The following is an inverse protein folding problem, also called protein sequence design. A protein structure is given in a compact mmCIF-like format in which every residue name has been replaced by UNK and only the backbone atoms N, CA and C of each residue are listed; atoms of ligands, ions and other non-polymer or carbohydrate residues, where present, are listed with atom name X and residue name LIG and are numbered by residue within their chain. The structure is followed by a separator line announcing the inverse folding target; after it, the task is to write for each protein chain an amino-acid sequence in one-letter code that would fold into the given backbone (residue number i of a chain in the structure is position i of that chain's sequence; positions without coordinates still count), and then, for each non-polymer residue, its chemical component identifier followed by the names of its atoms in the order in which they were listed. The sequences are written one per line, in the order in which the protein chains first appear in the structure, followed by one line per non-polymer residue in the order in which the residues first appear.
data_IF_241436931644
#
_entry.id   IF_241436931644
#
_cell.length_a   1.000
_cell.length_b   1.000
_cell.length_c   1.000
_cell.angle_alpha   90.00
_cell.angle_beta   90.00
_cell.angle_gamma   90.00
#
_symmetry.space_group_name_H-M   'P 1'
#
loop_
_entity.id
_entity.type
_entity.pdbx_description
1 polymer ?
#
# COMPACT_ATOMS: atom_id res chain seq x y z
N UNK A 1 -26.26 11.07 -5.90
CA UNK A 1 -25.43 10.37 -5.63
C UNK A 1 -25.64 9.77 -4.08
N UNK A 2 -25.39 8.63 -4.06
CA UNK A 2 -26.28 7.67 -3.21
C UNK A 2 -26.42 8.45 -1.51
N UNK A 3 -27.31 8.32 -0.21
CA UNK A 3 -26.92 8.42 0.94
C UNK A 3 -25.72 8.30 1.48
N UNK A 4 -25.61 7.21 1.28
CA UNK A 4 -23.83 6.39 1.81
C UNK A 4 -23.03 7.39 1.63
N UNK A 5 -22.74 7.67 0.25
CA UNK A 5 -22.10 8.28 -0.59
C UNK A 5 -21.62 9.56 0.24
N UNK A 6 -22.71 10.50 0.41
CA UNK A 6 -22.98 11.55 1.15
C UNK A 6 -22.62 11.69 2.20
N UNK A 7 -23.13 11.11 3.23
CA UNK A 7 -22.61 10.71 4.50
C UNK A 7 -20.81 10.61 5.12
N UNK A 8 -20.77 9.71 3.31
CA UNK A 8 -19.26 9.19 3.83
C UNK A 8 -18.34 10.64 3.63
N UNK A 9 -18.47 11.60 2.70
CA UNK A 9 -17.76 12.59 2.41
C UNK A 9 -18.22 13.66 3.39
N UNK A 10 -19.31 13.95 4.05
CA UNK A 10 -19.28 14.47 5.07
C UNK A 10 -18.90 13.99 6.22
N UNK A 11 -18.72 13.25 6.39
CA UNK A 11 -17.47 12.26 7.12
C UNK A 11 -16.69 12.76 7.56
N UNK A 12 -15.70 12.57 6.00
CA UNK A 12 -14.24 12.84 5.82
C UNK A 12 -13.99 14.42 6.17
N UNK A 13 -14.97 14.63 5.44
CA UNK A 13 -14.80 16.98 5.53
C UNK A 13 -14.80 17.32 6.81
N UNK A 14 -15.43 16.76 7.69
CA UNK A 14 -16.05 16.86 9.36
C UNK A 14 -14.59 16.28 9.87
N UNK A 15 -13.86 15.62 10.21
CA UNK A 15 -12.67 14.85 10.30
C UNK A 15 -11.91 15.38 10.04
N UNK A 16 -11.64 16.00 8.94
CA UNK A 16 -10.29 16.91 8.73
C UNK A 16 -10.56 18.35 9.17
N UNK A 17 -12.09 18.81 9.11
CA UNK A 17 -11.86 19.97 9.94
C UNK A 17 -11.76 20.21 11.35
N UNK A 18 -12.49 18.93 12.43
CA UNK A 18 -12.04 19.01 13.56
C UNK A 18 -10.45 18.59 13.62
N UNK A 19 -9.73 17.76 12.85
CA UNK A 19 -8.33 18.24 13.42
C UNK A 19 -7.79 19.02 13.15
N UNK A 20 -8.32 19.85 12.11
CA UNK A 20 -7.36 21.27 12.04
C UNK A 20 -7.91 22.46 13.45
N UNK A 21 -9.15 22.46 13.58
CA UNK A 21 -9.90 22.71 14.87
C UNK A 21 -8.96 22.61 16.03
N UNK A 22 -8.77 21.37 15.78
CA UNK A 22 -8.23 21.05 17.53
C UNK A 22 -6.64 21.08 17.33
N UNK A 23 -6.25 21.15 16.30
CA UNK A 23 -4.59 21.13 16.29
C UNK A 23 -4.44 23.10 16.33
N UNK A 24 -5.60 23.65 15.92
CA UNK A 24 -5.69 25.18 16.13
C UNK A 24 -5.55 25.55 17.69
N UNK A 25 -6.63 24.58 18.43
CA UNK A 25 -7.09 25.05 19.72
C UNK A 25 -5.89 24.39 20.70
N UNK A 26 -4.91 23.25 20.23
CA UNK A 26 -3.81 22.96 21.34
C UNK A 26 -2.60 23.89 20.36
N UNK A 27 -2.49 24.25 19.20
CA UNK A 27 -1.48 25.44 18.98
C UNK A 27 -0.71 26.20 20.10
N UNK A 28 0.56 25.72 20.81
CA UNK A 28 0.97 26.70 21.49
C UNK A 28 1.95 28.09 20.98
N UNK A 29 1.96 27.88 19.67
CA UNK A 29 2.41 28.91 18.67
C UNK A 29 1.98 28.73 17.33
N UNK A 30 1.16 29.69 16.40
CA UNK A 30 0.68 30.05 15.52
C UNK A 30 1.97 29.30 14.03
N UNK A 31 3.02 29.51 14.10
CA UNK A 31 4.02 29.54 13.48
C UNK A 31 4.78 27.65 13.49
N UNK A 32 4.90 26.89 12.37
CA UNK A 32 5.37 25.61 12.52
C UNK A 32 6.47 25.71 13.09
N UNK A 33 6.95 24.94 14.01
CA UNK A 33 8.23 24.69 14.32
C UNK A 33 9.43 24.22 13.57
N UNK A 34 10.45 24.86 13.16
CA UNK A 34 11.45 24.09 12.19
C UNK A 34 11.78 22.56 13.20
N UNK A 35 11.43 21.53 12.96
CA UNK A 35 11.86 20.03 13.29
C UNK A 35 12.60 19.40 13.09
N UNK A 36 13.86 19.83 13.76
CA UNK A 36 14.95 19.28 13.63
C UNK A 36 15.36 18.12 13.72
N UNK A 37 16.36 16.90 13.25
CA UNK A 37 16.35 15.53 13.42
C UNK A 37 16.83 15.62 15.13
N UNK A 38 15.94 14.84 16.05
CA UNK A 38 15.88 15.35 17.55
C UNK A 38 17.21 15.00 18.29
N UNK A 39 18.43 14.12 17.80
CA UNK A 39 19.60 13.46 18.63
C UNK A 39 20.59 14.01 17.94
N UNK A 40 20.74 14.31 16.58
CA UNK A 40 21.85 14.61 15.66
C UNK A 40 22.73 16.22 16.36
N UNK A 41 22.20 17.00 16.78
CA UNK A 41 22.62 18.34 16.78
C UNK A 41 23.06 18.49 15.23
N UNK A 42 23.31 17.91 14.41
CA UNK A 42 23.74 18.99 13.47
C UNK A 42 22.19 18.69 11.87
N UNK A 43 22.33 19.69 11.42
CA UNK A 43 21.37 19.99 10.40
C UNK A 43 21.91 18.52 9.37
N UNK A 44 20.63 18.14 8.62
CA UNK A 44 20.85 17.14 7.61
C UNK A 44 21.59 17.59 6.77
N UNK A 45 22.73 16.87 6.08
CA UNK A 45 23.56 17.10 5.24
C UNK A 45 23.40 16.68 3.45
N UNK A 46 22.51 15.01 3.72
CA UNK A 46 22.19 14.31 2.80
C UNK A 46 20.29 14.82 2.73
N UNK A 47 19.72 14.33 1.59
CA UNK A 47 18.30 14.28 1.27
C UNK A 47 18.33 12.92 2.58
N UNK A 48 16.99 12.86 2.95
CA UNK A 48 16.77 11.82 3.58
C UNK A 48 16.50 10.78 3.32
N UNK A 49 16.36 10.85 1.62
CA UNK A 49 16.19 9.30 0.80
C UNK A 49 17.37 9.21 -0.01
N UNK A 50 18.70 9.62 -0.26
CA UNK A 50 19.84 9.60 -0.56
C UNK A 50 20.55 8.29 -0.39
N UNK A 51 19.79 7.41 0.34
CA UNK A 51 20.07 6.07 1.08
C UNK A 51 18.86 5.13 0.55
N UNK A 52 18.93 4.88 -0.79
CA UNK A 52 17.73 4.45 -0.97
C UNK A 52 18.21 2.47 -1.27
N UNK A 53 17.78 1.78 -0.55
CA UNK A 53 17.94 0.35 -0.75
C UNK A 53 16.88 -0.01 -1.79
N UNK A 54 17.65 -0.76 -3.40
CA UNK A 54 17.13 -1.53 -3.95
C UNK A 54 15.73 -2.50 -3.31
N UNK A 55 16.10 -3.48 -2.36
CA UNK A 55 15.91 -4.49 -1.42
C UNK A 55 14.22 -3.91 -1.19
N UNK A 56 13.87 -2.87 -0.96
CA UNK A 56 12.50 -2.50 -0.75
C UNK A 56 11.67 -2.56 -2.18
N UNK A 57 12.01 -2.36 -3.28
CA UNK A 57 11.41 -1.96 -4.45
C UNK A 57 10.83 -3.49 -4.86
N UNK A 58 11.69 -4.28 -4.49
CA UNK A 58 11.61 -5.82 -5.03
C UNK A 58 10.44 -6.34 -4.57
N UNK A 59 10.48 -6.38 -3.12
CA UNK A 59 9.04 -6.58 -2.28
C UNK A 59 8.01 -6.07 -2.65
N UNK A 60 7.81 -4.83 -2.87
CA UNK A 60 6.74 -3.73 -3.37
C UNK A 60 6.10 -4.38 -4.67
N UNK A 61 7.33 -4.69 -5.71
CA UNK A 61 6.46 -5.19 -6.67
C UNK A 61 6.05 -6.33 -6.58
N UNK A 62 6.69 -7.31 -6.23
CA UNK A 62 6.07 -8.98 -5.95
C UNK A 62 5.09 -8.65 -5.58
N UNK A 63 4.66 -7.66 -3.98
CA UNK A 63 3.36 -7.44 -3.44
C UNK A 63 2.73 -7.31 -4.21
N UNK A 64 2.60 -5.78 -5.07
CA UNK A 64 1.73 -5.56 -6.25
C UNK A 64 1.30 -6.05 -7.09
N UNK A 65 2.01 -7.10 -7.66
CA UNK A 65 1.59 -8.58 -8.86
C UNK A 65 0.88 -9.40 -7.71
N UNK A 66 1.26 -10.00 -6.76
CA UNK A 66 -0.12 -10.88 -5.70
C UNK A 66 -1.29 -9.46 -5.55
N UNK A 67 -1.11 -8.75 -5.23
CA UNK A 67 -2.41 -7.69 -5.04
C UNK A 67 -3.77 -7.55 -6.50
N UNK A 68 -2.22 -7.42 -7.17
CA UNK A 68 -3.52 -7.41 -8.68
C UNK A 68 -4.42 -9.27 -9.22
N UNK A 69 -3.42 -10.17 -8.75
CA UNK A 69 -4.23 -11.51 -8.73
C UNK A 69 -5.49 -11.31 -8.07
N UNK A 70 -5.39 -10.62 -6.53
CA UNK A 70 -6.73 -11.11 -5.40
C UNK A 70 -7.60 -9.88 -6.48
N UNK A 71 -7.31 -9.30 -7.53
CA UNK A 71 -8.81 -8.54 -8.20
C UNK A 71 -8.77 -9.32 -9.23
N UNK A 72 -8.36 -10.27 -10.02
CA UNK A 72 -8.93 -11.27 -10.91
C UNK A 72 -9.83 -12.54 -10.31
N UNK A 73 -9.20 -12.74 -9.08
CA UNK A 73 -10.03 -13.65 -8.42
C UNK A 73 -11.70 -13.50 -8.46
N UNK A 74 -11.39 -11.78 -7.28
CA UNK A 74 -12.68 -11.79 -7.44
C UNK A 74 -14.48 -11.73 -8.01
N UNK A 75 -14.01 -11.26 -9.44
CA UNK A 75 -14.65 -11.57 -10.55
C UNK A 75 -14.78 -12.57 -10.47
N UNK A 76 -14.13 -13.66 -11.09
CA UNK A 76 -13.76 -15.23 -10.82
C UNK A 76 -14.67 -16.20 -9.87
N UNK A 77 -14.48 -15.68 -9.05
CA UNK A 77 -15.36 -16.53 -7.73
C UNK A 77 -16.99 -16.05 -7.98
N UNK A 78 -17.44 -15.09 -8.36
CA UNK A 78 -18.75 -15.08 -8.62
C UNK A 78 -19.28 -15.94 -9.96
N UNK A 79 -18.35 -16.22 -10.69
CA UNK A 79 -18.85 -17.17 -11.73
C UNK A 79 -18.24 -18.28 -11.85
N UNK A 80 -17.76 -18.84 -10.92
CA UNK A 80 -16.88 -19.78 -11.13
C UNK A 80 -18.19 -21.44 -11.23
N UNK A 81 -19.24 -20.89 -10.60
CA UNK A 81 -20.18 -21.93 -10.65
C UNK A 81 -20.67 -22.02 -11.70
N UNK A 82 -21.11 -21.30 -12.59
CA UNK A 82 -21.38 -21.28 -14.06
C UNK A 82 -20.73 -21.29 -15.13
N UNK A 83 -19.36 -21.80 -14.84
CA UNK A 83 -18.18 -22.01 -16.13
C UNK A 83 -17.98 -23.73 -15.70
N UNK A 84 -17.97 -23.88 -14.20
CA UNK A 84 -17.66 -25.46 -13.52
C UNK A 84 -16.10 -25.62 -14.21
N UNK A 85 -15.66 -26.76 -14.17
CA UNK A 85 -14.44 -27.21 -14.04
C UNK A 85 -13.25 -26.31 -14.69
N UNK A 86 -13.59 -26.00 -15.94
CA UNK A 86 -12.72 -25.52 -17.17
C UNK A 86 -12.40 -23.88 -16.07
N UNK A 87 -12.99 -23.17 -15.26
CA UNK A 87 -12.36 -22.11 -15.05
C UNK A 87 -11.74 -22.20 -13.55
N UNK A 88 -11.81 -23.43 -12.79
CA UNK A 88 -11.18 -23.93 -11.79
C UNK A 88 -9.63 -23.80 -12.59
N UNK A 89 -9.57 -24.66 -13.34
CA UNK A 89 -8.70 -25.10 -13.89
C UNK A 89 -7.51 -23.70 -14.39
N UNK A 90 -8.26 -22.62 -15.14
CA UNK A 90 -7.57 -22.18 -15.52
C UNK A 90 -7.40 -20.59 -14.38
N UNK A 91 -7.98 -20.52 -13.42
CA UNK A 91 -7.82 -19.84 -12.30
C UNK A 91 -6.14 -20.80 -11.53
N UNK A 92 -6.10 -22.00 -11.38
CA UNK A 92 -4.77 -22.43 -10.41
C UNK A 92 -4.13 -22.33 -11.77
N UNK A 93 -3.82 -22.34 -13.34
CA UNK A 93 -3.10 -22.26 -13.92
C UNK A 93 -2.63 -20.91 -13.83
N UNK A 94 -3.42 -19.58 -13.67
CA UNK A 94 -2.56 -18.63 -13.76
C UNK A 94 -2.33 -18.53 -12.41
N UNK A 95 -2.82 -18.65 -11.17
CA UNK A 95 -2.12 -18.55 -9.75
C UNK A 95 -0.51 -19.54 -9.92
N UNK A 96 -0.45 -20.26 -10.92
CA UNK A 96 0.53 -21.53 -11.04
C UNK A 96 1.55 -20.62 -11.56
N UNK A 97 1.12 -19.75 -12.56
CA UNK A 97 2.00 -18.93 -12.78
C UNK A 97 3.22 -17.60 -12.45
N UNK A 98 1.86 -16.93 -11.51
CA UNK A 98 2.91 -16.21 -10.22
C UNK A 98 3.53 -17.16 -9.33
N UNK A 99 3.20 -17.99 -8.81
CA UNK A 99 3.94 -19.15 -7.85
C UNK A 99 4.99 -19.26 -8.64
N UNK A 100 5.47 -19.74 -9.43
CA UNK A 100 6.53 -19.44 -10.97
C UNK A 100 7.21 -18.15 -10.52
N UNK A 101 6.85 -17.47 -10.56
CA UNK A 101 7.34 -15.62 -10.66
C UNK A 101 8.40 -15.39 -9.23
N UNK A 102 7.34 -16.17 -8.12
CA UNK A 102 7.90 -15.72 -6.75
C UNK A 102 8.66 -16.97 -6.52
N UNK A 103 8.86 -18.17 -7.15
CA UNK A 103 9.68 -19.09 -6.87
C UNK A 103 11.26 -18.50 -7.61
N UNK A 104 11.60 -17.95 -8.75
CA UNK A 104 12.39 -17.31 -9.25
C UNK A 104 12.85 -16.12 -8.56
N UNK A 105 11.66 -15.06 -7.62
CA UNK A 105 12.37 -14.30 -7.02
C UNK A 105 13.00 -14.52 -5.89
N UNK A 106 12.42 -15.51 -5.12
CA UNK A 106 13.09 -16.19 -4.10
C UNK A 106 14.52 -16.27 -4.42
N UNK A 107 14.76 -17.92 -5.39
CA UNK A 107 16.15 -17.65 -5.91
C UNK A 107 17.10 -16.71 -6.59
N UNK A 108 16.69 -15.92 -7.24
CA UNK A 108 17.44 -14.40 -7.29
C UNK A 108 18.35 -13.77 -6.09
N UNK A 109 16.93 -14.12 -4.57
CA UNK A 109 17.45 -13.79 -2.96
C UNK A 109 16.77 -12.12 -3.26
N UNK A 110 15.89 -12.05 -3.71
CA UNK A 110 15.06 -10.80 -3.60
C UNK A 110 14.24 -10.90 -2.14
N UNK A 111 14.54 -11.78 -1.06
CA UNK A 111 14.13 -11.86 0.05
C UNK A 111 15.79 -11.93 0.89
N UNK A 112 16.70 -11.84 0.48
CA UNK A 112 17.21 -12.04 1.48
C UNK A 112 17.77 -10.11 2.33
N UNK A 113 18.03 -10.47 3.39
CA UNK A 113 18.27 -9.33 4.48
C UNK A 113 19.43 -9.37 5.15
N UNK A 114 20.37 -10.40 4.91
CA UNK A 114 21.74 -9.73 5.36
C UNK A 114 22.55 -9.75 4.55
#
# INVERSE_FOLDING_TARGET
MGPLFVAVLLLSVLGVLAIRALARALAVAPDPVTVLPWQSGHLPREHALSRYHPRWYVASVVFLAFDVEMLFMYPWALVVADLGAGAVIEMFAFLGVLLLAVLWAHREGAFRWA
#
